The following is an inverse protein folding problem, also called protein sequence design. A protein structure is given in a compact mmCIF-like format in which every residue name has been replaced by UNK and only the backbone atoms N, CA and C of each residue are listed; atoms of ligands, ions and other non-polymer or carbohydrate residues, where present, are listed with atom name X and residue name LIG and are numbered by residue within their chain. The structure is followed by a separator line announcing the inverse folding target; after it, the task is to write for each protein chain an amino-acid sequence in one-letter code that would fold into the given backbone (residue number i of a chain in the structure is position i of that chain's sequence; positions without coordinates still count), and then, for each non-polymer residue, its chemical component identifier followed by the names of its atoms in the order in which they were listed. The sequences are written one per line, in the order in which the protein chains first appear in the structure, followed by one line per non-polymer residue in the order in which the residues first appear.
data_IF_631481169384
#
_entry.id   IF_631481169384
#
_cell.length_a   1.000
_cell.length_b   1.000
_cell.length_c   1.000
_cell.angle_alpha   90.00
_cell.angle_beta   90.00
_cell.angle_gamma   90.00
#
_symmetry.space_group_name_H-M   'P 1'
#
loop_
_entity.id
_entity.type
_entity.pdbx_description
1 polymer ?
#
# COMPACT_ATOMS: atom_id res chain seq x y z
N UNK A 1 -26.23 -0.47 -14.23
CA UNK A 1 -25.49 -0.31 -12.97
C UNK A 1 -25.12 1.02 -12.15
N UNK A 2 -25.48 1.43 -11.54
CA UNK A 2 -25.14 2.97 -10.81
C UNK A 2 -23.76 2.87 -10.36
N UNK A 3 -22.89 4.04 -10.63
CA UNK A 3 -21.89 4.14 -10.08
C UNK A 3 -21.63 4.43 -8.51
N UNK A 4 -21.29 3.78 -8.06
CA UNK A 4 -21.53 4.30 -6.08
C UNK A 4 -21.29 3.36 -5.48
N UNK A 5 -20.63 3.54 -4.23
CA UNK A 5 -20.47 3.12 -3.23
C UNK A 5 -18.43 2.59 -3.36
N UNK A 6 -17.66 1.57 -3.41
CA UNK A 6 -16.41 1.06 -3.00
C UNK A 6 -15.70 1.29 -4.30
N UNK A 7 -14.92 1.88 -4.88
CA UNK A 7 -14.44 1.08 -6.22
C UNK A 7 -12.66 1.21 -5.94
N UNK A 8 -11.98 0.11 -6.22
CA UNK A 8 -10.48 0.02 -6.35
C UNK A 8 -10.15 0.78 -7.31
N UNK A 9 -9.15 1.58 -6.88
CA UNK A 9 -7.70 2.02 -7.56
C UNK A 9 -7.05 0.74 -8.22
N UNK A 10 -7.04 -0.51 -8.82
CA UNK A 10 -6.15 -1.44 -9.22
C UNK A 10 -5.09 -1.27 -8.91
N UNK A 11 -4.28 -1.85 -8.21
CA UNK A 11 -2.27 -2.18 -8.85
C UNK A 11 -2.25 -2.48 -9.65
N UNK A 12 -0.87 -2.58 -10.72
CA UNK A 12 -0.60 -3.23 -11.56
C UNK A 12 0.38 -4.03 -11.06
N UNK A 13 0.41 -5.44 -11.16
CA UNK A 13 1.33 -6.59 -10.47
C UNK A 13 2.08 -7.09 -11.94
N UNK A 14 3.62 -6.96 -11.46
CA UNK A 14 4.80 -7.32 -12.08
C UNK A 14 5.45 -8.53 -11.80
N UNK A 15 6.30 -9.01 -12.44
CA UNK A 15 6.81 -10.04 -12.13
C UNK A 15 8.87 -9.22 -11.91
N UNK A 16 9.77 -9.89 -11.15
CA UNK A 16 10.93 -9.80 -11.09
C UNK A 16 11.73 -9.28 -12.11
N UNK A 17 11.44 -9.65 -13.56
CA UNK A 17 11.84 -9.52 -14.81
C UNK A 17 11.50 -7.59 -15.28
N UNK A 18 10.33 -7.76 -14.52
CA UNK A 18 9.81 -6.28 -14.65
C UNK A 18 8.75 -6.45 -16.12
N UNK A 19 8.58 -7.38 -15.96
CA UNK A 19 7.38 -7.70 -17.31
C UNK A 19 5.62 -7.73 -16.45
N UNK A 20 4.60 -7.51 -17.19
CA UNK A 20 3.02 -7.52 -16.02
C UNK A 20 2.74 -9.13 -15.81
N UNK A 21 2.70 -9.21 -14.84
CA UNK A 21 2.01 -10.55 -14.49
C UNK A 21 1.28 -10.86 -14.19
N UNK A 22 0.32 -11.09 -15.62
CA UNK A 22 -1.29 -11.53 -15.80
C UNK A 22 -2.01 -12.40 -14.93
N UNK A 23 -1.39 -13.32 -14.29
CA UNK A 23 -1.92 -14.18 -13.37
C UNK A 23 -2.33 -14.02 -12.30
N UNK A 24 -1.44 -12.61 -11.35
CA UNK A 24 -1.84 -12.01 -10.29
C UNK A 24 -2.48 -11.16 -10.39
N UNK A 25 -2.48 -10.12 -11.96
CA UNK A 25 -3.35 -9.37 -12.09
C UNK A 25 -4.90 -10.21 -12.11
N UNK A 26 -5.24 -11.31 -12.77
CA UNK A 26 -6.52 -11.83 -13.08
C UNK A 26 -7.11 -12.21 -11.63
N UNK A 27 -5.89 -12.76 -10.85
CA UNK A 27 -6.64 -13.18 -9.12
C UNK A 27 -6.83 -12.11 -8.74
N UNK A 28 -6.10 -10.80 -8.52
CA UNK A 28 -6.85 -9.58 -7.78
C UNK A 28 -7.92 -9.40 -7.97
N UNK A 29 -8.66 -9.08 -9.41
CA UNK A 29 -9.09 -8.64 -10.12
C UNK A 29 -10.59 -9.59 -9.81
N UNK A 30 -10.94 -11.28 -9.55
CA UNK A 30 -11.54 -11.71 -9.11
C UNK A 30 -11.62 -11.76 -7.33
N UNK A 31 -10.75 -11.70 -6.92
CA UNK A 31 -11.16 -11.49 -5.13
C UNK A 31 -11.61 -10.53 -5.35
N UNK A 32 -11.45 -9.57 -5.87
CA UNK A 32 -12.31 -7.84 -5.71
C UNK A 32 -13.68 -7.91 -5.85
N UNK A 33 -13.65 -8.79 -6.87
CA UNK A 33 -15.10 -8.68 -7.60
C UNK A 33 -16.20 -9.64 -6.42
N UNK A 34 -15.44 -10.91 -6.04
CA UNK A 34 -15.40 -11.90 -5.07
C UNK A 34 -15.99 -11.43 -3.21
N UNK A 35 -15.08 -10.63 -3.08
CA UNK A 35 -15.05 -9.72 -1.98
C UNK A 35 -15.86 -8.48 -1.84
N UNK A 36 -16.69 -8.51 -3.27
CA UNK A 36 -18.05 -7.70 -2.81
C UNK A 36 -17.64 -5.97 -3.19
N UNK A 37 -17.08 -5.48 -3.61
CA UNK A 37 -16.52 -4.24 -4.34
C UNK A 37 -17.25 -4.13 -5.02
N UNK A 38 -18.01 -2.30 -5.05
CA UNK A 38 -19.04 -2.21 -5.60
C UNK A 38 -18.21 -1.47 -7.36
N UNK A 39 -17.31 -1.14 -8.07
CA UNK A 39 -16.73 -0.95 -8.96
C UNK A 39 -14.84 -1.19 -8.98
N UNK A 40 -14.44 -1.30 -10.26
CA UNK A 40 -12.98 -0.86 -10.59
C UNK A 40 -12.50 -0.02 -11.18
N UNK A 41 -11.34 0.22 -10.94
CA UNK A 41 -10.51 1.16 -12.02
C UNK A 41 -9.17 1.14 -11.99
N UNK A 42 -8.82 0.34 -13.18
CA UNK A 42 -7.53 -0.12 -13.82
C UNK A 42 -7.09 1.13 -14.36
N UNK A 43 -5.64 1.33 -13.97
CA UNK A 43 -4.72 2.32 -15.22
C UNK A 43 -5.33 3.31 -14.49
N UNK A 44 -5.53 3.75 -13.27
CA UNK A 44 -5.32 4.95 -12.46
C UNK A 44 -3.98 5.27 -11.60
N UNK A 45 -3.83 6.36 -10.70
CA UNK A 45 -2.22 6.46 -10.45
C UNK A 45 -1.93 5.19 -9.96
N UNK A 46 -2.83 4.61 -8.67
CA UNK A 46 -1.92 3.56 -8.20
C UNK A 46 -1.67 2.37 -9.23
N UNK A 47 -2.33 2.02 -10.07
CA UNK A 47 -1.54 1.25 -11.49
C UNK A 47 -0.52 1.31 -12.04
N UNK A 48 0.42 2.25 -11.55
CA UNK A 48 1.41 2.71 -12.25
C UNK A 48 1.28 3.24 -13.64
N UNK A 49 0.46 3.72 -13.65
CA UNK A 49 -0.05 3.92 -15.29
C UNK A 49 1.48 4.63 -16.17
N UNK A 50 1.79 5.90 -15.50
CA UNK A 50 2.83 6.30 -16.29
C UNK A 50 3.92 5.25 -16.67
N UNK A 51 3.91 4.29 -16.12
CA UNK A 51 4.82 3.45 -16.29
C UNK A 51 4.52 2.00 -17.17
N UNK A 52 3.34 2.01 -17.56
CA UNK A 52 2.89 1.36 -18.48
C UNK A 52 3.60 2.07 -20.17
N UNK A 53 3.53 0.61 -21.16
CA UNK A 53 3.11 0.90 -22.04
C UNK A 53 1.82 1.05 -23.14
N UNK A 54 1.80 1.78 -24.16
CA UNK A 54 0.39 1.94 -24.41
C UNK A 54 -0.20 0.58 -24.72
N UNK A 55 0.49 -0.97 -24.98
CA UNK A 55 -0.17 -2.38 -24.92
C UNK A 55 -0.68 -2.76 -23.73
N UNK A 56 0.66 -2.79 -22.70
CA UNK A 56 0.49 -2.97 -21.50
C UNK A 56 -0.80 -2.30 -20.55
N UNK A 57 -0.79 -0.97 -20.72
CA UNK A 57 -2.10 -0.13 -20.43
C UNK A 57 -3.38 -1.13 -21.03
N UNK A 58 -3.21 -1.38 -22.43
CA UNK A 58 -4.89 -1.61 -22.67
C UNK A 58 -4.84 -3.24 -22.59
N UNK A 59 -3.97 -4.21 -22.21
CA UNK A 59 -4.27 -5.51 -21.65
C UNK A 59 -4.51 -5.41 -20.74
N UNK A 60 -4.42 -4.62 -19.63
CA UNK A 60 -4.41 -4.65 -18.38
C UNK A 60 -6.21 -4.19 -18.07
N UNK A 61 -6.73 -3.29 -19.35
CA UNK A 61 -8.10 -2.95 -18.78
C UNK A 61 -8.82 -4.17 -19.94
N UNK A 62 -8.51 -4.40 -20.54
CA UNK A 62 -8.90 -5.92 -21.16
C UNK A 62 -9.31 -6.96 -20.33
N UNK A 63 -7.81 -7.32 -19.59
CA UNK A 63 -7.88 -8.54 -18.67
C UNK A 63 -8.71 -8.14 -17.05
N UNK A 64 -9.34 -6.53 -17.12
CA UNK A 64 -10.49 -6.48 -16.25
C UNK A 64 -11.68 -6.60 -16.61
N UNK A 65 -12.06 -6.10 -17.65
CA UNK A 65 -12.97 -6.42 -18.74
C UNK A 65 -13.87 -7.67 -18.75
N UNK A 66 -12.55 -9.00 -18.90
CA UNK A 66 -12.86 -10.25 -19.15
C UNK A 66 -12.87 -10.95 -17.81
N UNK A 67 -12.17 -10.42 -17.04
CA UNK A 67 -12.24 -11.09 -15.31
C UNK A 67 -13.51 -10.86 -14.73
N UNK A 68 -14.48 -9.39 -14.98
CA UNK A 68 -15.26 -8.50 -14.36
C UNK A 68 -16.75 -9.41 -15.16
N UNK A 69 -16.29 -9.65 -16.17
CA UNK A 69 -17.17 -10.31 -17.38
C UNK A 69 -19.19 -9.06 -16.69
N UNK A 70 -19.06 -8.46 -16.52
CA UNK A 70 -20.04 -7.26 -16.22
C UNK A 70 -20.49 -7.35 -14.78
N UNK A 71 -20.00 -8.16 -14.08
CA UNK A 71 -20.39 -8.53 -12.61
C UNK A 71 -20.35 -7.26 -11.69
N UNK A 72 -19.55 -6.12 -11.91
CA UNK A 72 -19.43 -4.98 -11.20
C UNK A 72 -19.00 -3.72 -12.80
N UNK A 73 -19.05 -2.44 -12.46
CA UNK A 73 -18.85 -1.47 -13.31
C UNK A 73 -17.15 -1.41 -13.72
N UNK A 74 -16.61 -1.05 -14.63
CA UNK A 74 -15.38 -0.79 -14.65
C UNK A 74 -14.95 0.99 -15.24
N UNK A 75 -14.44 1.40 -14.67
CA UNK A 75 -13.85 2.94 -14.78
C UNK A 75 -12.58 3.09 -15.47
N UNK A 76 -12.34 3.16 -16.60
CA UNK A 76 -10.86 2.74 -17.01
C UNK A 76 -10.33 4.78 -16.90
N UNK A 77 -9.14 4.17 -16.38
CA UNK A 77 -8.01 5.40 -16.22
C UNK A 77 -7.44 5.92 -17.73
N UNK A 78 -7.86 6.91 -18.37
CA UNK A 78 -6.92 7.60 -18.97
C UNK A 78 -6.71 9.05 -19.48
N UNK A 79 -5.54 9.34 -18.50
CA UNK A 79 -5.03 11.00 -17.84
C UNK A 79 -3.83 10.90 -18.98
N UNK A 80 -3.96 11.98 -19.16
CA UNK A 80 -2.75 12.65 -19.70
C UNK A 80 -2.28 14.41 -19.91
N UNK A 81 -1.36 14.99 -19.73
CA UNK A 81 -1.23 16.43 -19.37
C UNK A 81 -1.02 17.00 -20.66
N UNK A 82 -1.58 16.12 -21.85
CA UNK A 82 -1.72 16.48 -23.39
C UNK A 82 -3.21 16.26 -23.65
N UNK A 83 -3.99 17.40 -23.91
CA UNK A 83 -5.22 17.42 -24.16
C UNK A 83 -5.87 16.28 -25.81
N UNK A 84 -4.74 16.50 -26.77
CA UNK A 84 -4.80 15.90 -27.36
C UNK A 84 -4.58 14.44 -27.27
N UNK A 85 -3.44 13.75 -26.64
CA UNK A 85 -3.29 12.65 -26.16
C UNK A 85 -4.90 12.09 -24.92
N UNK A 86 -4.65 12.85 -24.47
CA UNK A 86 -6.12 12.72 -23.57
C UNK A 86 -7.38 12.46 -24.22
N UNK A 87 -7.81 12.68 -25.44
CA UNK A 87 -8.92 12.66 -26.15
C UNK A 87 -8.56 11.50 -27.17
N UNK A 88 -7.06 10.84 -27.56
CA UNK A 88 -7.41 9.69 -27.73
C UNK A 88 -7.50 8.49 -27.15
N UNK A 89 -6.84 8.65 -25.66
CA UNK A 89 -6.74 7.43 -24.51
C UNK A 89 -8.22 7.47 -24.43
N UNK A 90 -9.03 8.30 -24.24
CA UNK A 90 -10.44 9.05 -24.04
C UNK A 90 -11.31 7.74 -25.41
N UNK A 91 -10.86 7.95 -25.99
CA UNK A 91 -12.03 7.39 -27.76
C UNK A 91 -11.75 5.66 -27.47
N UNK A 92 -9.99 5.61 -27.23
CA UNK A 92 -9.69 4.00 -27.05
C UNK A 92 -10.83 3.21 -26.26
N UNK A 93 -10.90 3.78 -24.69
CA UNK A 93 -11.12 3.25 -23.97
C UNK A 93 -12.69 3.43 -23.99
N UNK A 94 -13.10 4.09 -24.46
CA UNK A 94 -14.84 4.22 -24.97
C UNK A 94 -15.14 3.48 -25.78
N UNK A 95 -14.21 2.66 -26.69
CA UNK A 95 -14.19 1.77 -27.63
C UNK A 95 -14.39 0.71 -27.46
N UNK A 96 -14.00 0.05 -25.66
CA UNK A 96 -14.27 -1.02 -25.30
C UNK A 96 -15.82 -1.21 -24.54
N UNK A 97 -16.43 -2.21 -24.94
CA UNK A 97 -17.56 -2.30 -24.67
C UNK A 97 -18.10 -2.30 -22.94
N UNK A 98 -16.73 -3.32 -22.66
CA UNK A 98 -17.00 -3.46 -21.18
C UNK A 98 -16.59 -2.41 -19.89
N UNK A 99 -15.97 -1.05 -20.86
CA UNK A 99 -15.89 0.27 -20.15
C UNK A 99 -16.91 0.72 -19.70
N UNK A 100 -17.51 1.27 -18.49
CA UNK A 100 -18.75 2.11 -18.29
C UNK A 100 -18.14 3.27 -17.73
N UNK A 101 -17.02 4.03 -17.83
CA UNK A 101 -16.51 5.41 -16.84
C UNK A 101 -15.36 5.24 -17.48
N UNK A 102 -14.57 7.08 -17.68
CA UNK A 102 -13.47 7.29 -17.90
C UNK A 102 -13.35 8.17 -16.80
N UNK A 103 -11.91 7.69 -15.81
CA UNK A 103 -11.51 8.31 -15.32
C UNK A 103 -10.42 9.35 -15.84
N UNK A 104 -10.00 10.48 -15.57
CA UNK A 104 -8.88 11.76 -16.05
C UNK A 104 -8.90 12.64 -15.00
N UNK A 105 -7.51 12.74 -14.64
CA UNK A 105 -7.27 13.99 -13.94
C UNK A 105 -6.83 15.08 -14.51
N UNK A 106 -6.83 16.42 -13.74
CA UNK A 106 -5.85 17.36 -14.20
C UNK A 106 -4.92 17.29 -14.67
N UNK A 107 -4.32 18.05 -16.21
CA UNK A 107 -2.97 18.15 -16.39
C UNK A 107 -1.76 18.14 -15.29
N UNK A 108 -1.12 17.03 -15.46
CA UNK A 108 0.47 16.84 -14.27
C UNK A 108 1.34 17.38 -14.79
N UNK A 109 2.02 17.95 -13.83
CA UNK A 109 3.60 19.11 -14.36
C UNK A 109 3.34 20.40 -15.39
N UNK A 110 2.97 20.45 -15.94
CA UNK A 110 2.63 21.53 -16.86
C UNK A 110 1.18 22.65 -16.34
N UNK A 111 0.68 22.55 -15.44
CA UNK A 111 -0.07 23.55 -14.86
C UNK A 111 -0.73 24.18 -15.04
N UNK A 112 -1.68 23.97 -15.77
CA UNK A 112 -2.76 24.95 -16.00
C UNK A 112 -3.37 25.77 -15.95
N UNK A 113 -3.86 26.76 -16.27
CA UNK A 113 -4.98 27.87 -15.12
C UNK A 113 -6.27 27.44 -14.85
N UNK A 114 -7.27 27.36 -14.53
CA UNK A 114 -8.50 27.22 -14.24
C UNK A 114 -9.62 26.92 -15.89
N UNK A 115 -9.31 27.90 -16.67
CA UNK A 115 -9.54 27.76 -17.83
C UNK A 115 -9.41 27.06 -18.86
N UNK A 116 -7.71 26.48 -18.32
CA UNK A 116 -7.01 25.27 -19.33
C UNK A 116 -7.44 24.02 -18.95
N UNK A 117 -8.00 23.83 -17.33
CA UNK A 117 -8.62 22.90 -16.82
C UNK A 117 -9.74 23.05 -17.50
N UNK A 118 -10.93 23.60 -17.55
CA UNK A 118 -12.11 23.60 -18.12
C UNK A 118 -12.13 23.19 -19.94
N UNK A 119 -11.43 23.72 -20.32
CA UNK A 119 -11.21 23.50 -21.93
C UNK A 119 -10.51 22.25 -22.04
N UNK A 120 -9.61 21.74 -21.20
CA UNK A 120 -9.27 20.17 -21.45
C UNK A 120 -9.73 19.58 -21.39
N UNK A 121 -11.06 19.49 -19.72
CA UNK A 121 -11.70 18.75 -19.89
C UNK A 121 -12.95 18.42 -20.68
N UNK A 122 -13.45 19.79 -21.10
CA UNK A 122 -14.56 19.91 -22.09
C UNK A 122 -14.11 19.12 -23.72
N UNK A 123 -12.87 19.43 -23.46
CA UNK A 123 -12.60 18.68 -25.22
C UNK A 123 -12.60 16.76 -25.04
N UNK A 124 -12.19 16.77 -23.78
CA UNK A 124 -12.33 15.48 -23.92
C UNK A 124 -13.81 14.65 -23.41
N UNK A 125 -14.51 15.41 -23.29
CA UNK A 125 -15.82 15.61 -22.99
C UNK A 125 -16.57 15.16 -24.51
N UNK A 126 -16.39 15.97 -24.87
CA UNK A 126 -17.23 16.45 -26.49
C UNK A 126 -16.52 15.42 -27.25
N UNK A 127 -15.72 14.16 -26.84
CA UNK A 127 -14.61 13.44 -27.71
C UNK A 127 -15.07 11.78 -27.86
N UNK A 128 -15.96 11.82 -26.69
CA UNK A 128 -16.82 10.00 -26.39
C UNK A 128 -18.05 10.19 -25.87
N UNK A 129 -18.91 9.25 -25.98
CA UNK A 129 -20.63 9.32 -25.24
C UNK A 129 -19.90 8.51 -24.18
N UNK A 130 -19.27 8.29 -23.46
CA UNK A 130 -18.57 7.51 -22.32
C UNK A 130 -18.88 8.69 -20.64
N UNK A 131 -19.68 8.05 -20.12
CA UNK A 131 -19.33 9.20 -18.66
C UNK A 131 -17.90 9.19 -18.34
N UNK A 132 -17.37 10.27 -18.09
CA UNK A 132 -16.57 10.98 -17.21
C UNK A 132 -16.43 11.74 -15.72
N UNK A 133 -15.22 10.46 -15.21
CA UNK A 133 -15.37 11.34 -13.69
C UNK A 133 -13.86 11.86 -13.72
N UNK A 134 -13.94 13.07 -13.53
CA UNK A 134 -12.86 13.93 -13.10
C UNK A 134 -11.94 13.17 -11.99
N UNK A 135 -10.61 13.85 -11.87
CA UNK A 135 -9.90 13.50 -10.76
C UNK A 135 -9.09 14.41 -10.50
N UNK A 136 -9.21 15.51 -9.40
CA UNK A 136 -8.60 16.42 -8.17
C UNK A 136 -7.29 15.65 -7.45
N UNK A 137 -6.34 15.94 -7.59
CA UNK A 137 -4.94 15.77 -6.87
C UNK A 137 -4.28 16.13 -6.98
N UNK A 138 -4.36 17.68 -6.53
CA UNK A 138 -3.27 18.56 -6.75
C UNK A 138 -2.00 18.33 -5.71
N UNK A 139 -2.08 17.40 -5.08
CA UNK A 139 -0.06 17.06 -4.60
C UNK A 139 0.16 16.34 -5.82
N UNK A 140 -0.29 15.45 -6.50
CA UNK A 140 -0.17 15.22 -7.92
C UNK A 140 0.50 15.77 -8.99
N UNK A 141 -0.58 16.71 -9.12
CA UNK A 141 -0.54 17.33 -10.73
C UNK A 141 0.23 18.50 -10.55
N UNK A 142 0.21 19.38 -9.30
CA UNK A 142 0.58 20.37 -9.02
C UNK A 142 -0.44 22.11 -9.55
N UNK A 143 -1.91 21.32 -10.03
CA UNK A 143 -2.73 22.09 -10.04
C UNK A 143 -4.02 21.55 -9.20
N UNK A 144 -4.71 22.58 -9.07
CA UNK A 144 -6.32 22.30 -8.11
C UNK A 144 -7.23 23.13 -9.29
N UNK A 145 -8.17 21.59 -9.17
CA UNK A 145 -9.27 22.17 -10.21
C UNK A 145 -10.48 22.72 -8.72
N UNK A 146 -10.66 24.14 -9.24
CA UNK A 146 -11.78 24.94 -8.23
C UNK A 146 -13.03 24.48 -8.25
N UNK A 147 -13.90 24.95 -7.10
CA UNK A 147 -15.32 24.60 -7.13
C UNK A 147 -15.48 25.36 -8.09
N UNK A 148 -15.66 26.45 -8.14
CA UNK A 148 -16.26 27.54 -9.65
C UNK A 148 -16.03 26.90 -11.08
N UNK A 149 -14.82 26.18 -11.11
CA UNK A 149 -14.20 25.37 -12.57
C UNK A 149 -15.05 24.07 -12.32
N UNK A 150 -15.41 23.01 -11.52
CA UNK A 150 -16.32 21.71 -11.27
C UNK A 150 -17.28 22.16 -11.77
N UNK A 151 -18.09 23.47 -10.63
CA UNK A 151 -19.27 23.40 -11.51
C UNK A 151 -20.03 23.79 -12.95
N UNK A 152 -18.98 24.58 -13.54
CA UNK A 152 -18.94 24.67 -14.75
C UNK A 152 -18.73 23.60 -15.64
N UNK A 153 -18.08 22.90 -15.36
CA UNK A 153 -17.71 21.29 -15.73
C UNK A 153 -18.64 20.20 -15.85
N UNK A 154 -19.70 20.22 -14.59
CA UNK A 154 -20.52 19.99 -14.17
C UNK A 154 -21.69 19.55 -15.03
N UNK A 155 -22.07 21.14 -15.60
CA UNK A 155 -23.35 21.51 -17.06
C UNK A 155 -22.57 20.60 -18.05
N UNK A 156 -21.61 20.03 -18.29
CA UNK A 156 -21.06 19.25 -19.26
C UNK A 156 -22.33 17.85 -19.33
N UNK A 157 -22.45 17.60 -20.06
CA UNK A 157 -23.68 16.04 -20.40
C UNK A 157 -22.91 14.93 -19.97
N UNK A 158 -22.06 14.82 -20.11
CA UNK A 158 -21.17 13.24 -20.00
C UNK A 158 -20.11 13.44 -18.74
N UNK A 159 -19.84 14.27 -18.50
CA UNK A 159 -18.55 14.75 -16.78
C UNK A 159 -19.94 14.92 -16.12
N UNK A 160 -19.92 13.23 -15.35
CA UNK A 160 -20.53 12.32 -14.12
C UNK A 160 -20.44 12.84 -13.05
N UNK A 161 -19.00 13.23 -12.78
CA UNK A 161 -18.43 13.31 -11.31
C UNK A 161 -17.26 13.77 -11.40
N UNK A 162 -16.49 13.12 -9.94
CA UNK A 162 -15.14 14.11 -9.77
C UNK A 162 -14.96 13.14 -8.04
N UNK A 163 -13.61 12.25 -8.40
CA UNK A 163 -12.94 12.17 -7.67
C UNK A 163 -11.94 12.78 -6.77
N UNK A 164 -12.52 13.90 -5.91
CA UNK A 164 -12.01 14.33 -4.97
C UNK A 164 -10.94 13.99 -3.81
N UNK A 165 -9.60 14.00 -4.44
CA UNK A 165 -8.34 13.96 -3.39
C UNK A 165 -7.42 14.79 -3.25
N UNK A 166 -8.06 16.49 -3.07
CA UNK A 166 -7.64 17.45 -2.43
C UNK A 166 -7.34 17.25 -0.82
N UNK A 167 -7.89 16.41 -0.23
CA UNK A 167 -7.58 16.15 1.23
C UNK A 167 -8.06 17.36 2.06
N UNK A 168 -8.94 18.85 0.81
CA UNK A 168 -9.55 19.90 1.76
C UNK A 168 -10.65 19.55 1.62
N UNK A 169 -11.14 19.08 3.52
CA UNK A 169 -12.80 18.76 3.30
C UNK A 169 -13.78 20.20 3.17
N UNK A 170 -13.47 21.52 3.44
CA UNK A 170 -13.67 22.75 3.20
C UNK A 170 -14.49 22.90 1.27
N UNK A 171 -13.24 22.76 0.48
CA UNK A 171 -13.68 22.42 -0.63
C UNK A 171 -14.66 21.54 -1.34
N UNK A 172 -14.37 20.44 -0.60
CA UNK A 172 -15.42 19.14 -0.88
C UNK A 172 -16.77 19.33 -0.32
N UNK A 173 -16.85 19.79 0.57
CA UNK A 173 -17.87 20.81 0.99
C UNK A 173 -18.44 21.73 0.42
N UNK A 174 -17.63 22.63 -0.43
CA UNK A 174 -18.26 23.59 -1.69
C UNK A 174 -18.80 23.17 -2.67
N UNK A 175 -17.89 21.75 -3.20
CA UNK A 175 -18.43 20.85 -4.32
C UNK A 175 -19.81 20.59 -4.52
N UNK A 176 -19.29 20.11 -3.10
CA UNK A 176 -21.30 19.17 -2.97
C UNK A 176 -22.59 20.40 -2.75
N UNK A 177 -22.31 21.29 -2.83
CA UNK A 177 -23.18 22.69 -2.85
C UNK A 177 -23.49 23.59 -4.06
N UNK A 178 -22.49 23.20 -4.90
CA UNK A 178 -22.23 23.81 -6.36
C UNK A 178 -22.47 23.07 -7.49
N UNK A 179 -22.52 21.78 -7.24
CA UNK A 179 -22.39 20.66 -8.17
C UNK A 179 -24.14 20.54 -8.41
N UNK A 180 -24.73 20.46 -9.64
CA UNK A 180 -25.65 19.62 -9.82
C UNK A 180 -25.99 18.47 -8.46
N UNK A 181 -27.11 17.69 -8.12
CA UNK A 181 -27.70 16.52 -7.23
C UNK A 181 -27.03 15.51 -8.15
N UNK A 182 -27.22 15.22 -9.43
CA UNK A 182 -26.51 13.90 -9.50
C UNK A 182 -25.51 14.31 -10.15
N UNK A 183 -24.71 14.79 -9.29
CA UNK A 183 -22.99 14.83 -10.10
C UNK A 183 -22.50 14.12 -8.86
N UNK A 184 -21.65 13.29 -9.55
CA UNK A 184 -21.08 12.03 -8.31
C UNK A 184 -19.67 12.51 -7.73
N UNK A 185 -19.67 12.82 -6.33
CA UNK A 185 -18.69 13.26 -5.66
C UNK A 185 -18.25 11.95 -5.38
N UNK A 186 -16.93 11.41 -5.36
CA UNK A 186 -16.37 10.57 -4.68
C UNK A 186 -14.77 10.66 -3.82
N UNK A 187 -15.09 10.65 -2.67
CA UNK A 187 -13.58 10.72 -1.87
C UNK A 187 -12.52 9.77 -3.00
N UNK A 188 -11.42 10.42 -2.90
CA UNK A 188 -9.90 10.29 -3.26
C UNK A 188 -9.19 10.28 -1.98
N UNK A 189 -9.24 9.96 -1.16
CA UNK A 189 -8.65 10.19 0.30
C UNK A 189 -9.65 8.90 0.94
N UNK A 190 -8.55 7.58 1.72
CA UNK A 190 -9.43 6.24 2.39
C UNK A 190 -9.77 6.89 3.32
N UNK A 191 -8.64 7.67 4.28
CA UNK A 191 -9.25 8.46 5.68
C UNK A 191 -10.57 9.37 5.78
N UNK A 192 -10.56 9.96 5.09
CA UNK A 192 -11.74 11.08 4.36
C UNK A 192 -12.65 10.25 4.21
N UNK A 193 -13.04 9.25 3.59
CA UNK A 193 -14.73 8.72 3.17
C UNK A 193 -15.73 9.30 3.86
N UNK A 194 -15.57 8.82 5.25
CA UNK A 194 -16.68 9.26 6.04
C UNK A 194 -17.51 10.56 5.99
N UNK A 195 -16.67 11.56 6.57
CA UNK A 195 -17.26 13.08 6.31
C UNK A 195 -17.37 13.44 4.61
N UNK A 196 -16.50 12.92 3.98
CA UNK A 196 -17.47 13.08 2.80
C UNK A 196 -18.56 12.65 2.06
N UNK A 197 -19.03 11.54 2.50
CA UNK A 197 -20.19 10.75 2.70
C UNK A 197 -21.32 11.52 2.99
N UNK A 198 -20.97 11.78 4.13
CA UNK A 198 -22.00 12.70 5.14
C UNK A 198 -22.34 14.12 4.63
N UNK A 199 -21.86 14.47 4.03
CA UNK A 199 -21.15 16.17 3.06
C UNK A 199 -22.14 15.87 1.79
N UNK A 200 -22.32 14.34 1.12
CA UNK A 200 -23.61 13.98 0.00
C UNK A 200 -22.58 13.18 -1.08
N UNK A 201 -21.31 13.13 -0.81
CA UNK A 201 -20.30 11.89 -1.13
C UNK A 201 -21.11 10.52 -1.85
N UNK A 202 -21.23 10.09 -2.70
CA UNK A 202 -21.51 8.80 -3.26
C UNK A 202 -20.76 7.49 -2.72
N UNK A 203 -19.55 7.77 -2.15
CA UNK A 203 -18.81 7.04 -1.96
C UNK A 203 -16.98 7.16 -2.44
N UNK A 204 -15.65 6.40 -2.29
CA UNK A 204 -14.63 6.54 -2.65
C UNK A 204 -13.88 5.26 -4.14
N UNK A 205 -13.41 6.01 -4.63
CA UNK A 205 -11.92 5.52 -5.59
C UNK A 205 -10.54 5.49 -4.50
N UNK A 206 -10.63 4.10 -3.81
CA UNK A 206 -9.42 3.67 -2.55
C UNK A 206 -8.49 3.09 -2.91
N UNK A 207 -7.49 3.25 -2.36
CA UNK A 207 -6.23 2.81 -2.55
C UNK A 207 -6.18 1.16 -1.20
N UNK A 208 -6.82 1.74 -0.37
CA UNK A 208 -6.70 0.35 0.94
C UNK A 208 -7.59 -0.44 0.52
N UNK A 209 -8.90 -0.69 -0.18
CA UNK A 209 -9.58 -1.74 -0.63
C UNK A 209 -8.88 -2.49 -1.36
N UNK A 210 -7.39 -2.33 -2.26
CA UNK A 210 -6.68 -3.30 -3.07
C UNK A 210 -6.30 -4.12 -1.94
N UNK A 211 -6.48 -3.74 -0.28
CA UNK A 211 -5.65 -5.30 0.55
C UNK A 211 -7.18 -5.68 1.09
N UNK A 212 -7.98 -4.62 1.69
CA UNK A 212 -9.25 -4.98 2.21
C UNK A 212 -10.24 -4.71 1.52
N UNK A 213 -10.85 -5.47 0.68
CA UNK A 213 -11.86 -4.69 -0.51
C UNK A 213 -13.09 -5.02 0.18
N UNK A 214 -13.50 -6.39 1.25
CA UNK A 214 -15.14 -6.52 1.92
C UNK A 214 -15.03 -5.26 2.69
N UNK A 215 -14.12 -4.91 3.49
CA UNK A 215 -13.73 -4.59 5.10
C UNK A 215 -14.23 -2.77 4.11
N UNK A 216 -13.42 -2.15 3.14
CA UNK A 216 -13.99 -1.04 2.74
C UNK A 216 -14.87 -0.75 1.77
N UNK A 217 -15.45 -2.00 1.41
CA UNK A 217 -16.86 -1.86 0.69
C UNK A 217 -17.98 -1.38 1.69
N UNK A 218 -17.89 -2.47 2.80
CA UNK A 218 -18.88 -2.50 4.38
C UNK A 218 -18.98 -1.35 4.81
N UNK A 219 -17.67 -0.49 4.93
CA UNK A 219 -17.97 0.65 5.71
C UNK A 219 -18.94 1.90 4.69
N UNK A 220 -18.02 1.79 3.18
CA UNK A 220 -18.70 2.45 2.56
C UNK A 220 -20.00 2.66 2.25
N UNK A 221 -21.18 1.19 2.19
CA UNK A 221 -22.22 1.15 2.13
C UNK A 221 -22.81 1.38 3.50
N UNK A 222 -22.39 1.05 4.53
CA UNK A 222 -22.66 1.75 5.85
C UNK A 222 -23.15 2.90 5.99
N UNK A 223 -22.13 3.55 5.74
CA UNK A 223 -22.29 5.27 5.60
C UNK A 223 -23.22 5.68 4.80
N UNK A 224 -23.29 5.14 3.46
CA UNK A 224 -24.18 5.29 2.32
C UNK A 224 -25.94 5.24 2.79
N UNK A 225 -25.97 4.06 3.76
CA UNK A 225 -27.73 3.73 4.24
C UNK A 225 -27.46 4.62 5.85
N UNK A 226 -26.27 5.30 6.11
CA UNK A 226 -26.58 6.08 7.76
C UNK A 226 -27.18 5.44 8.84
N UNK A 227 -25.81 3.72 7.84
CA UNK A 227 -25.20 3.16 9.81
C UNK A 227 -24.04 3.49 9.82
N UNK A 228 -23.81 4.52 10.49
CA UNK A 228 -22.79 5.32 10.91
C UNK A 228 -21.84 4.73 12.09
N UNK A 229 -23.01 3.96 13.23
CA UNK A 229 -21.49 3.02 14.05
C UNK A 229 -21.26 1.94 13.20
N UNK A 230 -21.23 1.49 12.18
CA UNK A 230 -20.78 0.24 11.25
C UNK A 230 -19.46 0.62 10.76
N UNK A 231 -20.15 1.92 10.21
CA UNK A 231 -18.99 2.47 9.34
C UNK A 231 -17.79 2.96 10.22
N UNK A 232 -17.87 4.14 11.62
CA UNK A 232 -17.11 4.53 12.28
C UNK A 232 -16.50 3.44 12.73
N UNK A 233 -17.16 2.45 13.19
CA UNK A 233 -16.38 0.91 14.16
C UNK A 233 -15.29 0.15 12.94
N UNK A 234 -15.70 -0.13 11.20
CA UNK A 234 -14.72 -0.07 10.43
C UNK A 234 -13.52 0.64 9.86
N UNK A 235 -14.12 2.00 10.29
CA UNK A 235 -13.14 3.07 10.10
C UNK A 235 -11.56 3.22 11.49
N UNK A 236 -12.46 2.90 12.30
CA UNK A 236 -11.32 2.78 13.30
C UNK A 236 -10.80 2.17 13.58
N UNK A 237 -10.82 0.40 12.81
CA UNK A 237 -10.20 -0.54 12.87
C UNK A 237 -9.25 -0.21 12.07
N UNK A 238 -9.52 0.23 11.00
CA UNK A 238 -8.68 0.15 9.75
C UNK A 238 -7.74 1.65 9.03
N UNK A 239 -8.15 2.58 9.98
CA UNK A 239 -7.49 4.33 9.64
C UNK A 239 -6.11 4.16 9.06
N UNK A 240 -5.48 3.57 10.64
CA UNK A 240 -3.96 3.09 10.51
C UNK A 240 -3.48 2.67 9.03
N UNK A 241 -3.64 1.65 8.53
CA UNK A 241 -3.67 1.12 7.72
C UNK A 241 -4.13 1.91 5.93
N UNK A 242 -5.31 2.38 6.38
CA UNK A 242 -5.34 3.62 5.45
C UNK A 242 -4.52 4.68 5.30
N UNK A 243 -3.98 5.46 6.55
CA UNK A 243 -2.86 6.34 6.27
C UNK A 243 -1.52 5.68 6.12
N UNK A 244 -1.46 4.61 6.85
CA UNK A 244 0.04 4.14 6.04
C UNK A 244 0.37 3.62 4.85
N UNK A 245 -0.88 3.55 3.70
CA UNK A 245 -1.42 3.78 2.30
C UNK A 245 -0.24 5.26 1.65
N UNK A 246 -0.25 6.01 2.41
CA UNK A 246 0.61 7.06 1.98
C UNK A 246 1.60 7.50 2.85
N UNK A 247 2.09 7.25 3.47
CA UNK A 247 3.17 7.07 4.42
C UNK A 247 5.10 7.48 3.50
N UNK A 248 4.79 6.37 2.24
CA UNK A 248 5.65 6.87 1.11
C UNK A 248 4.42 6.85 0.31
N UNK A 249 4.98 7.60 -1.00
CA UNK A 249 4.26 7.51 -2.35
C UNK A 249 3.98 6.28 -2.88
N UNK A 250 2.20 6.27 -2.75
CA UNK A 250 1.33 5.19 -3.28
C UNK A 250 1.53 4.87 -4.81
N UNK A 251 1.64 3.94 -5.26
CA UNK A 251 1.46 2.89 -4.58
C UNK A 251 2.58 1.81 -3.95
N UNK A 252 3.67 2.13 -3.64
CA UNK A 252 4.68 1.96 -2.45
C UNK A 252 4.26 0.74 -1.15
N UNK A 253 3.55 1.75 -0.60
CA UNK A 253 2.78 0.59 0.44
C UNK A 253 1.95 -0.13 -0.18
N UNK A 254 0.81 0.20 -0.32
CA UNK A 254 -0.35 -0.85 -1.03
C UNK A 254 0.29 -2.06 -1.74
N UNK A 255 1.54 -2.34 -2.44
CA UNK A 255 2.03 -3.24 -2.81
C UNK A 255 2.40 -4.37 -2.18
N UNK A 256 3.56 -3.30 -1.65
CA UNK A 256 4.23 -4.42 -0.16
C UNK A 256 3.05 -4.82 0.94
N UNK A 257 2.12 -4.60 0.93
CA UNK A 257 0.98 -5.41 1.92
C UNK A 257 1.07 -6.69 1.12
N UNK A 258 0.05 -5.97 0.13
CA UNK A 258 -0.45 -7.40 -1.32
C UNK A 258 0.82 -8.59 -1.35
N UNK A 259 2.06 -7.87 -1.17
CA UNK A 259 2.88 -9.23 -1.35
C UNK A 259 3.02 -10.12 -0.10
N UNK A 260 3.14 -8.71 1.06
CA UNK A 260 3.23 -9.76 2.18
C UNK A 260 2.06 -10.43 2.63
N UNK A 261 0.78 -10.23 1.91
CA UNK A 261 -0.13 -11.18 1.72
C UNK A 261 0.09 -12.44 1.09
N UNK A 262 1.22 -12.16 0.08
CA UNK A 262 0.98 -13.36 -0.85
C UNK A 262 0.81 -13.25 -2.25
N UNK A 263 -0.12 -12.52 -2.17
CA UNK A 263 -0.99 -12.12 -3.45
C UNK A 263 0.05 -11.52 -4.40
N UNK A 264 0.76 -10.93 -4.20
CA UNK A 264 1.97 -10.43 -6.03
C UNK A 264 3.40 -10.41 -5.15
N UNK A 265 4.41 -10.17 -6.33
CA UNK A 265 5.50 -10.42 -5.93
C UNK A 265 5.91 -8.53 -5.56
N UNK A 266 6.79 -8.50 -4.80
CA UNK A 266 6.84 -6.46 -4.52
C UNK A 266 7.79 -5.89 -5.57
N UNK A 267 7.53 -6.19 -6.71
CA UNK A 267 8.13 -5.47 -7.88
C UNK A 267 7.66 -4.35 -8.00
N UNK A 268 8.47 -2.91 -8.56
CA UNK A 268 7.42 -1.60 -9.04
C UNK A 268 8.45 -1.40 -9.99
N UNK A 269 8.26 -0.55 -10.89
CA UNK A 269 9.25 0.37 -12.15
C UNK A 269 9.52 1.76 -11.72
N UNK A 270 10.82 1.56 -12.31
CA UNK A 270 11.57 3.05 -12.31
C UNK A 270 10.73 4.06 -12.80
N UNK A 271 10.47 5.20 -11.78
CA UNK A 271 11.51 6.13 -10.82
C UNK A 271 10.35 5.11 -9.57
N UNK A 272 9.87 4.33 -9.51
CA UNK A 272 9.24 3.81 -8.13
C UNK A 272 10.26 2.79 -7.96
N UNK A 273 10.67 2.81 -6.15
CA UNK A 273 11.61 1.96 -6.09
C UNK A 273 10.90 1.18 -4.49
N UNK A 274 11.70 -0.12 -3.85
CA UNK A 274 11.70 -0.82 -2.74
C UNK A 274 11.03 0.36 -1.58
N UNK A 275 10.31 0.31 -0.41
CA UNK A 275 10.43 0.97 0.43
C UNK A 275 11.23 1.07 1.12
N UNK A 276 11.66 2.52 1.64
CA UNK A 276 12.74 2.20 2.84
C UNK A 276 12.54 0.65 4.05
N UNK A 277 13.71 0.73 4.40
CA UNK A 277 13.48 -0.51 5.82
C UNK A 277 12.63 -0.02 6.79
N UNK A 278 12.84 1.43 7.12
CA UNK A 278 12.31 1.31 8.57
C UNK A 278 10.75 1.96 8.34
N UNK A 279 10.44 2.45 7.22
CA UNK A 279 8.77 2.83 7.12
C UNK A 279 8.09 1.31 6.40
N UNK A 280 8.67 0.18 6.03
CA UNK A 280 8.21 -1.27 5.35
C UNK A 280 7.96 -1.53 6.83
N UNK A 281 9.13 -1.42 7.35
CA UNK A 281 9.05 -2.57 9.09
C UNK A 281 7.88 -1.85 9.41
N UNK A 282 7.73 -0.43 9.97
CA UNK A 282 6.19 -0.07 10.30
C UNK A 282 5.09 -0.53 9.93
N UNK A 283 4.99 -0.16 8.43
CA UNK A 283 3.67 -0.86 7.91
C UNK A 283 3.84 -2.39 7.98
N UNK A 284 4.54 -3.45 8.30
CA UNK A 284 4.36 -4.54 8.28
C UNK A 284 3.86 -4.82 9.71
N UNK A 285 3.46 -4.24 10.70
CA UNK A 285 3.51 -4.03 12.03
C UNK A 285 1.95 -3.44 11.77
N UNK A 286 1.40 -2.40 11.44
CA UNK A 286 0.25 -2.32 11.09
C UNK A 286 -0.30 -2.78 10.29
N UNK A 287 -0.05 -3.46 9.04
CA UNK A 287 -0.54 -4.53 8.29
C UNK A 287 -1.36 -5.92 9.23
N UNK A 288 0.11 -6.17 9.83
CA UNK A 288 -0.32 -7.52 11.48
C UNK A 288 -1.44 -7.07 12.01
N UNK A 289 -1.51 -5.74 12.49
CA UNK A 289 -2.35 -5.34 13.56
C UNK A 289 -3.39 -5.44 13.09
N UNK A 290 -3.59 -4.49 11.90
CA UNK A 290 -4.93 -5.33 11.30
C UNK A 290 -5.65 -6.13 10.89
N UNK A 291 -4.84 -7.17 10.49
CA UNK A 291 -4.92 -8.64 10.71
C UNK A 291 -5.02 -9.13 9.49
N UNK A 292 -4.25 -8.53 8.00
CA UNK A 292 -3.94 -8.90 6.98
C UNK A 292 -2.90 -10.13 7.09
N UNK A 293 -1.54 -9.77 8.04
CA UNK A 293 -1.30 -10.76 7.50
C UNK A 293 -0.85 -11.39 8.66
N UNK A 294 0.03 -12.93 8.98
CA UNK A 294 -0.14 -13.52 10.33
C UNK A 294 1.64 -13.16 10.77
N UNK A 295 1.19 -12.41 12.36
CA UNK A 295 2.61 -12.42 13.13
C UNK A 295 3.19 -13.67 12.70
N UNK A 296 4.46 -13.30 12.56
CA UNK A 296 5.67 -14.30 12.49
C UNK A 296 5.51 -15.27 13.83
N UNK A 297 5.59 -16.31 13.83
CA UNK A 297 6.06 -17.08 14.81
C UNK A 297 6.96 -16.53 15.74
N UNK A 298 6.82 -15.96 16.94
CA UNK A 298 8.15 -16.23 17.72
C UNK A 298 9.21 -16.73 17.13
N UNK A 299 10.28 -16.70 16.57
CA UNK A 299 11.59 -17.79 16.20
C UNK A 299 12.05 -18.33 17.51
N UNK A 300 11.68 -19.82 17.24
CA UNK A 300 11.73 -20.74 18.46
C UNK A 300 12.58 -20.69 19.27
N UNK A 301 12.39 -20.19 20.90
CA UNK A 301 13.70 -19.95 21.45
C UNK A 301 14.58 -20.52 21.32
N UNK A 302 15.55 -20.00 20.69
CA UNK A 302 17.15 -20.91 19.86
C UNK A 302 17.73 -21.37 21.94
N UNK A 303 17.48 -22.67 21.62
CA UNK A 303 18.12 -23.10 22.90
C UNK A 303 19.05 -22.13 23.29
N UNK A 304 19.64 -21.49 24.44
CA UNK A 304 20.47 -21.01 25.18
C UNK A 304 21.45 -21.80 25.90
N UNK A 305 22.26 -22.11 24.92
CA UNK A 305 23.86 -23.11 24.88
C UNK A 305 24.69 -21.87 25.33
N UNK A 306 25.57 -22.47 26.47
CA UNK A 306 26.36 -22.13 27.01
C UNK A 306 28.00 -22.23 26.91
N UNK A 307 28.75 -21.29 27.15
CA UNK A 307 30.41 -21.16 26.87
C UNK A 307 31.22 -21.22 27.89
N UNK A 308 32.40 -21.53 28.18
CA UNK A 308 33.47 -21.20 28.81
C UNK A 308 34.76 -20.88 28.31
N UNK A 309 34.83 -19.25 28.74
CA UNK A 309 35.92 -18.70 28.12
C UNK A 309 37.31 -18.79 29.23
N UNK A 310 37.92 -19.41 28.08
CA UNK A 310 39.55 -19.74 28.94
C UNK A 310 40.10 -18.84 29.22
N UNK A 311 41.36 -18.08 29.92
CA UNK A 311 42.18 -17.16 29.78
C UNK A 311 43.46 -17.27 30.61
N UNK A 312 44.67 -17.88 30.22
CA UNK A 312 46.07 -17.76 30.63
C UNK A 312 47.28 -16.74 30.00
N UNK A 313 46.64 -15.56 30.15
CA UNK A 313 47.48 -14.62 29.36
C UNK A 313 48.57 -13.60 30.33
N UNK A 314 47.80 -13.42 31.66
CA UNK A 314 48.32 -12.70 32.57
C UNK A 314 47.44 -12.60 33.65
N UNK A 315 47.88 -13.41 34.34
CA UNK A 315 47.62 -13.92 35.88
C UNK A 315 47.46 -15.34 36.14
N UNK A 316 46.30 -15.82 37.51
CA UNK A 316 46.11 -16.67 37.33
C UNK A 316 44.89 -17.14 36.35
N UNK A 317 45.12 -18.47 35.82
CA UNK A 317 44.38 -19.36 35.20
C UNK A 317 42.94 -19.18 35.43
N UNK A 318 41.91 -18.50 34.71
CA UNK A 318 40.97 -18.42 35.05
C UNK A 318 39.96 -18.36 33.53
N UNK A 319 38.95 -18.81 34.28
CA UNK A 319 37.50 -19.06 33.31
C UNK A 319 36.05 -18.00 33.43
N UNK A 320 35.56 -17.80 32.49
CA UNK A 320 34.34 -17.16 32.70
C UNK A 320 32.95 -18.03 31.64
N UNK A 321 32.25 -18.28 32.57
CA UNK A 321 30.90 -18.57 32.00
C UNK A 321 30.52 -17.61 31.17
N UNK A 322 29.43 -17.86 29.98
CA UNK A 322 28.61 -17.14 29.04
C UNK A 322 27.64 -17.80 28.32
N UNK A 323 26.52 -17.18 28.22
CA UNK A 323 25.42 -17.31 27.39
C UNK A 323 25.79 -17.43 25.98
N UNK A 324 25.13 -18.36 24.92
CA UNK A 324 26.07 -17.57 23.81
C UNK A 324 25.47 -16.63 22.97
N UNK A 325 24.37 -15.76 23.39
CA UNK A 325 24.22 -14.51 23.04
C UNK A 325 24.39 -13.89 24.02
N UNK A 326 25.64 -13.65 24.71
CA UNK A 326 26.23 -12.70 24.90
C UNK A 326 27.21 -11.81 24.23
N UNK A 327 27.40 -10.63 24.32
CA UNK A 327 27.87 -9.82 23.28
C UNK A 327 29.60 -10.04 23.33
N UNK A 328 29.88 -10.68 24.34
CA UNK A 328 31.28 -11.31 24.62
C UNK A 328 32.07 -12.54 24.12
N UNK A 329 30.33 -13.25 23.70
CA UNK A 329 30.79 -14.36 23.55
C UNK A 329 30.35 -15.09 22.27
N UNK A 330 29.46 -14.20 21.86
CA UNK A 330 29.15 -14.31 20.20
C UNK A 330 28.79 -15.98 19.55
N UNK A 331 28.64 -16.75 20.30
CA UNK A 331 28.20 -18.74 19.77
C UNK A 331 29.83 -18.87 19.86
N UNK A 332 30.95 -18.46 21.02
CA UNK A 332 32.21 -18.97 21.05
C UNK A 332 33.27 -18.43 20.00
N UNK A 333 32.37 -17.00 19.20
CA UNK A 333 33.16 -16.58 18.28
C UNK A 333 33.94 -15.14 18.94
N UNK A 334 33.00 -14.76 20.10
CA UNK A 334 33.79 -13.33 20.29
C UNK A 334 35.48 -13.22 21.03
N UNK A 335 35.73 -12.01 21.31
CA UNK A 335 37.57 -11.31 21.20
C UNK A 335 37.21 -10.83 22.86
N UNK A 336 36.89 -11.13 24.19
CA UNK A 336 36.56 -10.03 25.28
C UNK A 336 37.81 -9.64 25.45
N UNK A 337 37.31 -8.50 26.22
CA UNK A 337 38.95 -7.64 26.85
C UNK A 337 40.38 -8.67 27.04
N UNK A 338 41.30 -8.41 26.59
CA UNK A 338 42.48 -9.44 27.15
C UNK A 338 42.61 -10.33 26.41
N UNK A 339 41.99 -10.89 24.98
CA UNK A 339 41.68 -11.50 24.27
C UNK A 339 43.21 -12.19 23.34
N UNK A 340 43.88 -12.94 23.88
CA UNK A 340 44.63 -13.62 22.91
C UNK A 340 44.62 -15.09 22.65
N UNK A 341 45.13 -15.29 20.93
CA UNK A 341 44.47 -16.53 20.82
C UNK A 341 45.33 -17.26 20.77
N UNK A 342 47.01 -17.52 20.90
CA UNK A 342 47.84 -18.30 21.65
C UNK A 342 47.42 -18.14 23.14
N UNK A 343 46.91 -17.81 23.80
CA UNK A 343 46.56 -17.88 25.43
C UNK A 343 45.21 -17.47 26.10
N UNK A 344 44.26 -18.12 25.09
CA UNK A 344 42.83 -17.95 25.76
C UNK A 344 41.96 -19.06 24.08
N UNK A 345 40.80 -19.43 25.12
CA UNK A 345 40.09 -20.40 24.22
C UNK A 345 38.57 -20.24 24.82
N UNK A 346 37.75 -20.83 23.42
CA UNK A 346 36.11 -20.83 23.97
C UNK A 346 35.68 -22.30 23.89
N UNK A 347 35.56 -22.53 25.12
CA UNK A 347 34.89 -24.13 25.32
C UNK A 347 33.35 -24.50 25.62
N UNK A 348 32.88 -25.17 24.50
CA UNK A 348 31.64 -25.57 24.53
C UNK A 348 31.26 -25.58 23.20
N UNK A 349 29.55 -25.55 22.69
CA UNK A 349 28.54 -25.21 23.67
C UNK A 349 28.28 -26.20 23.96
N UNK A 350 27.57 -25.88 25.35
CA UNK A 350 27.01 -26.83 26.50
C UNK A 350 25.59 -26.65 26.37
N UNK A 351 24.88 -27.60 26.80
CA UNK A 351 23.15 -27.58 26.15
C UNK A 351 22.78 -26.91 27.98
N UNK A 352 23.29 -27.04 29.28
CA UNK A 352 22.73 -25.98 30.06
C UNK A 352 24.11 -25.79 30.79
N UNK A 353 23.20 -25.06 32.20
CA UNK A 353 23.98 -23.77 32.97
C UNK A 353 24.89 -25.02 34.06
N UNK A 354 24.55 -26.10 33.96
CA UNK A 354 24.98 -27.34 34.85
C UNK A 354 26.44 -27.89 34.74
N UNK A 355 25.96 -28.40 33.43
CA UNK A 355 26.78 -29.08 32.55
C UNK A 355 28.19 -28.15 32.65
N UNK A 356 27.71 -26.50 31.86
CA UNK A 356 28.86 -25.89 31.98
C UNK A 356 29.79 -25.76 33.39
N UNK A 357 28.86 -25.30 34.23
CA UNK A 357 29.64 -25.58 35.71
C UNK A 357 29.87 -26.48 35.93
N UNK A 358 30.15 -27.90 35.98
CA UNK A 358 30.23 -29.20 36.04
C UNK A 358 31.87 -29.24 34.91
N UNK A 359 31.58 -29.22 33.82
CA UNK A 359 32.49 -28.74 33.02
C UNK A 359 34.05 -27.78 33.52
N UNK A 360 33.52 -26.79 34.10
CA UNK A 360 34.53 -25.78 34.47
C UNK A 360 34.94 -26.09 35.60
N UNK A 361 34.40 -27.09 36.49
CA UNK A 361 34.95 -27.52 37.70
C UNK A 361 36.30 -28.49 37.30
N UNK A 362 36.23 -29.55 36.22
CA UNK A 362 37.28 -30.07 35.81
C UNK A 362 37.93 -29.52 35.10
N UNK A 363 38.01 -28.53 34.49
CA UNK A 363 39.69 -27.74 34.33
C UNK A 363 40.23 -27.86 35.43
N UNK A 364 41.32 -28.08 35.19
CA UNK A 364 42.56 -28.60 36.07
C UNK A 364 43.51 -27.21 35.59
N UNK A 365 44.21 -26.69 36.27
CA UNK A 365 45.11 -25.20 36.47
C UNK A 365 44.30 -24.29 36.80
N UNK A 366 43.17 -24.39 36.63
CA UNK A 366 42.30 -22.94 36.84
C UNK A 366 42.27 -22.64 38.43
N UNK A 367 42.53 -21.38 38.52
CA UNK A 367 42.42 -20.44 39.98
C UNK A 367 40.91 -20.07 40.22
N UNK A 368 40.86 -19.10 39.12
CA UNK A 368 39.32 -18.11 39.06
C UNK A 368 38.47 -18.83 38.28
N UNK A 369 37.13 -19.02 38.91
CA UNK A 369 36.18 -19.14 38.18
C UNK A 369 34.71 -18.07 38.50
N UNK A 370 34.52 -17.79 37.14
CA UNK A 370 33.31 -16.70 37.49
C UNK A 370 32.22 -16.72 36.20
N UNK A 371 31.02 -16.31 36.92
CA UNK A 371 30.09 -15.90 35.66
C UNK A 371 29.75 -14.29 34.92
N UNK A 372 29.64 -14.70 34.12
CA UNK A 372 29.28 -13.18 32.91
C UNK A 372 28.14 -12.76 33.76
N UNK A 373 27.70 -11.57 33.79
CA UNK A 373 26.23 -10.77 33.67
C UNK A 373 25.46 -11.72 33.44
N UNK A 374 25.78 -11.82 31.72
CA UNK A 374 24.92 -12.48 30.78
C UNK A 374 24.49 -13.98 31.43
N UNK A 375 25.01 -14.65 32.60
CA UNK A 375 24.58 -16.06 33.25
C UNK A 375 23.79 -15.53 34.27
#
# INVERSE_FOLDING_TARGET
MQLRGCGTALVTPFRQDGSMDETALRTLIAWQVESGIDFLVPCGTTGETPTLSHDEWLHVIDSTIEVVAGRVPIVAGATSNSTQDAVEKAKEVAGRPGVNAILTASPYYNKPTQEGQYRHFRTIAEAVDKPIILYNVPGRTGANIEPATLARLAEVQNIAGVKEASGNISQIAEVCNAVPENFLVFSGDDAVTLPVIALGGVGIISVASNEIPREMSEMTRAALNNDWDTARRIQRKYLLLMQANFMESNPLPVKAVLAMMGKIEEVYRLPLLPMRRDTRSRLQKIATEAGLITRPAAPPAEAVEFYIYENWLAGPHKIVLHRSTCGQCNHGKGRPAGHDPNHSRWHGPYATLAETREASHNMAGVLIRSECKCV
#
